data_IF_804708730451
#
_entry.id   IF_804708730451
#
_cell.length_a   1.000
_cell.length_b   1.000
_cell.length_c   1.000
_cell.angle_alpha   90.00
_cell.angle_beta   90.00
_cell.angle_gamma   90.00
#
_symmetry.space_group_name_H-M   'P 1'
#
loop_
_entity.id
_entity.type
_entity.pdbx_description
1 polymer ?
#
# COMPACT_ATOMS: atom_id res chain seq x y z
N UNK A 1 34.00 -46.77 4.05
CA UNK A 1 34.01 -45.80 5.26
C UNK A 1 32.88 -45.21 4.22
N UNK A 2 31.80 -44.16 4.57
CA UNK A 2 30.90 -43.53 4.03
C UNK A 2 30.34 -42.83 5.30
N UNK A 3 30.47 -42.01 6.27
CA UNK A 3 30.12 -41.41 7.16
C UNK A 3 30.35 -39.96 7.57
N UNK A 4 31.29 -39.35 6.71
CA UNK A 4 31.44 -38.02 6.78
C UNK A 4 30.87 -37.02 5.98
N UNK A 5 29.99 -37.16 4.39
CA UNK A 5 29.06 -36.65 4.11
C UNK A 5 28.06 -36.21 4.13
N UNK A 6 27.28 -37.37 4.99
CA UNK A 6 25.44 -37.36 6.26
C UNK A 6 25.70 -36.09 6.45
N UNK A 7 27.05 -36.16 7.91
CA UNK A 7 27.04 -34.88 9.05
C UNK A 7 27.17 -33.74 8.54
N UNK A 8 27.67 -33.22 7.35
CA UNK A 8 28.06 -31.76 6.40
C UNK A 8 27.01 -31.21 6.18
N UNK A 9 25.72 -32.10 5.92
CA UNK A 9 24.84 -31.98 5.22
C UNK A 9 23.52 -31.25 6.41
N UNK A 10 23.44 -32.68 6.99
CA UNK A 10 23.02 -31.70 8.29
C UNK A 10 22.71 -31.10 9.25
N UNK A 11 24.40 -30.67 9.36
CA UNK A 11 24.90 -29.62 9.88
C UNK A 11 24.40 -28.59 9.31
N UNK A 12 24.72 -28.27 7.88
CA UNK A 12 24.81 -27.17 7.15
C UNK A 12 22.59 -26.99 7.51
N UNK A 13 22.10 -27.70 7.47
CA UNK A 13 20.20 -27.76 7.36
C UNK A 13 20.00 -27.19 8.65
N UNK A 14 20.44 -27.83 9.66
CA UNK A 14 20.71 -27.56 10.98
C UNK A 14 20.99 -25.79 11.71
N UNK A 15 21.56 -25.40 10.79
CA UNK A 15 22.28 -23.79 11.15
C UNK A 15 21.70 -23.27 10.60
N UNK A 16 21.01 -23.39 8.93
CA UNK A 16 19.91 -22.94 8.30
C UNK A 16 18.44 -22.75 8.93
N UNK A 17 18.24 -23.88 9.81
CA UNK A 17 16.81 -23.76 10.29
C UNK A 17 16.83 -23.05 11.61
N UNK A 18 18.38 -22.52 12.11
CA UNK A 18 18.64 -21.73 13.00
C UNK A 18 18.82 -20.65 13.01
N UNK A 19 18.90 -20.31 11.53
CA UNK A 19 18.83 -19.03 11.28
C UNK A 19 16.93 -18.14 10.55
N UNK A 20 16.41 -19.60 10.24
CA UNK A 20 15.56 -19.26 9.82
C UNK A 20 14.54 -18.97 10.98
N UNK A 21 14.87 -18.61 12.28
CA UNK A 21 13.50 -17.58 13.12
C UNK A 21 12.73 -16.50 12.85
N UNK A 22 12.10 -16.68 13.03
CA UNK A 22 11.30 -15.20 13.48
C UNK A 22 11.64 -13.82 14.25
N UNK A 23 12.63 -14.48 15.26
CA UNK A 23 13.51 -13.15 16.16
C UNK A 23 14.95 -13.00 14.92
N UNK A 24 15.53 -13.75 14.54
CA UNK A 24 16.40 -13.85 13.26
C UNK A 24 16.15 -12.66 12.61
N UNK A 25 15.24 -12.74 11.85
CA UNK A 25 14.29 -12.04 10.70
C UNK A 25 13.76 -10.88 11.49
N UNK A 26 13.57 -10.54 12.20
CA UNK A 26 13.30 -9.29 13.14
C UNK A 26 14.21 -8.36 13.71
N UNK A 27 15.50 -9.39 14.12
CA UNK A 27 16.96 -8.03 14.54
C UNK A 27 16.98 -7.95 12.84
N UNK A 28 17.38 -8.89 11.51
CA UNK A 28 17.86 -8.56 10.86
C UNK A 28 17.33 -7.12 9.95
N UNK A 29 15.84 -6.89 10.08
CA UNK A 29 14.98 -6.15 9.93
C UNK A 29 15.20 -4.81 10.39
N UNK A 30 15.74 -5.05 11.64
CA UNK A 30 15.92 -3.98 12.65
C UNK A 30 16.97 -3.12 12.28
N UNK A 31 18.49 -4.07 12.05
CA UNK A 31 19.33 -4.00 11.65
C UNK A 31 19.51 -3.20 10.38
N UNK A 32 18.99 -3.39 8.89
CA UNK A 32 18.60 -3.04 8.05
C UNK A 32 17.88 -1.98 7.82
N UNK A 33 17.37 -1.25 8.37
CA UNK A 33 16.15 -0.19 8.71
C UNK A 33 17.49 0.91 9.48
N UNK A 34 18.31 0.37 10.08
CA UNK A 34 19.40 1.18 10.97
C UNK A 34 20.33 1.62 10.05
N UNK A 35 20.58 1.45 9.20
CA UNK A 35 21.77 1.29 8.60
C UNK A 35 20.86 1.61 7.12
N UNK A 36 20.09 1.78 6.26
CA UNK A 36 19.31 2.79 5.73
C UNK A 36 18.80 3.90 5.90
N UNK A 37 18.58 4.40 7.51
CA UNK A 37 18.27 5.93 8.45
C UNK A 37 19.48 6.08 8.04
N UNK A 38 20.50 5.57 8.98
CA UNK A 38 21.76 6.26 8.79
C UNK A 38 22.84 5.98 7.81
N UNK A 39 22.64 5.61 6.10
CA UNK A 39 23.02 5.81 5.46
C UNK A 39 22.05 7.32 4.74
N UNK A 40 20.97 7.11 4.85
CA UNK A 40 20.07 8.49 4.31
C UNK A 40 20.82 9.34 4.63
N UNK A 41 20.54 9.88 6.41
CA UNK A 41 21.40 10.64 7.10
C UNK A 41 22.69 11.28 6.49
N UNK A 42 23.20 10.11 6.28
CA UNK A 42 25.10 10.97 5.59
C UNK A 42 24.87 10.99 3.87
N UNK A 43 23.74 10.69 3.32
CA UNK A 43 23.25 10.63 1.94
C UNK A 43 22.89 12.17 2.24
N UNK A 44 22.23 12.72 2.95
CA UNK A 44 21.42 13.84 2.71
C UNK A 44 22.42 15.19 3.17
N UNK A 45 23.25 14.52 4.14
CA UNK A 45 24.50 15.60 4.08
C UNK A 45 25.79 16.03 2.94
N UNK A 46 25.18 14.92 2.57
CA UNK A 46 26.94 14.95 1.36
C UNK A 46 26.70 14.87 -0.18
N UNK A 47 25.17 14.32 -0.24
CA UNK A 47 25.00 14.16 -2.07
C UNK A 47 24.07 15.13 -2.41
N UNK A 48 24.00 15.66 -3.58
CA UNK A 48 23.09 16.52 -4.41
C UNK A 48 21.55 15.61 -4.18
N UNK A 49 21.24 15.02 -4.69
CA UNK A 49 20.31 14.05 -4.57
C UNK A 49 20.04 13.67 -3.06
N UNK A 50 18.92 13.95 -2.13
CA UNK A 50 18.56 13.91 -1.02
C UNK A 50 17.61 12.39 -0.94
N UNK A 51 18.35 11.68 0.35
CA UNK A 51 17.53 10.93 0.30
C UNK A 51 16.20 10.81 1.13
N UNK A 52 15.72 12.12 2.29
CA UNK A 52 15.30 12.08 2.47
C UNK A 52 13.61 12.61 1.25
N UNK A 53 12.62 12.00 1.89
CA UNK A 53 11.44 12.50 0.87
C UNK A 53 11.24 13.85 1.32
N UNK A 54 10.68 14.79 -0.05
CA UNK A 54 9.44 15.88 -0.20
C UNK A 54 8.48 15.97 0.88
N UNK A 55 8.04 15.11 0.73
CA UNK A 55 6.65 15.28 1.48
C UNK A 55 7.24 15.13 3.23
N UNK A 56 8.44 14.98 3.61
CA UNK A 56 8.63 13.91 5.06
C UNK A 56 8.84 15.87 5.58
N UNK A 57 9.40 17.04 4.45
CA UNK A 57 9.77 18.36 4.88
C UNK A 57 8.35 18.91 4.89
N UNK A 58 7.25 18.38 4.49
CA UNK A 58 5.99 19.40 4.08
C UNK A 58 5.40 19.19 5.11
N UNK A 59 5.58 17.88 5.78
CA UNK A 59 4.89 17.27 7.09
C UNK A 59 5.55 18.40 8.19
N UNK A 60 6.87 17.96 8.40
CA UNK A 60 7.53 18.42 9.42
C UNK A 60 7.53 20.00 9.98
N UNK A 61 7.00 21.15 8.98
CA UNK A 61 6.97 22.11 8.48
C UNK A 61 5.36 22.25 9.20
N UNK A 62 4.23 21.70 8.41
CA UNK A 62 3.10 22.01 8.94
C UNK A 62 2.82 20.97 10.64
N UNK A 63 3.96 20.25 10.95
CA UNK A 63 4.21 20.19 12.38
C UNK A 63 4.59 21.47 13.39
N UNK A 64 5.14 21.87 12.67
CA UNK A 64 6.41 23.34 13.48
C UNK A 64 4.74 24.76 13.14
N UNK A 65 4.06 24.78 12.24
CA UNK A 65 2.79 25.34 12.50
C UNK A 65 1.89 25.01 14.53
N UNK A 66 1.89 23.91 14.03
CA UNK A 66 1.13 23.21 15.02
C UNK A 66 1.48 23.61 16.19
N UNK A 67 3.00 23.30 16.70
CA UNK A 67 3.98 23.66 17.74
C UNK A 67 3.80 24.89 18.17
N UNK A 68 3.10 25.90 16.61
CA UNK A 68 2.83 27.32 17.52
C UNK A 68 1.78 27.69 17.76
N UNK A 69 0.99 26.84 17.88
CA UNK A 69 -0.91 26.99 17.89
C UNK A 69 -1.46 27.27 16.97
N UNK A 70 -0.76 27.41 15.35
CA UNK A 70 -1.48 27.35 14.23
C UNK A 70 -1.82 26.48 13.05
N UNK A 71 -2.71 26.25 12.51
CA UNK A 71 -2.69 25.62 11.30
C UNK A 71 -2.18 25.24 10.63
N UNK A 72 -1.54 23.55 10.40
CA UNK A 72 -1.12 23.09 9.72
C UNK A 72 -1.13 23.12 8.20
N UNK A 73 -2.11 23.99 7.66
CA UNK A 73 -2.52 24.30 6.66
C UNK A 73 -2.00 25.87 5.93
N UNK A 74 -1.55 26.22 6.94
CA UNK A 74 -0.60 27.32 6.53
C UNK A 74 0.60 27.14 5.89
N UNK A 75 0.84 25.91 5.96
CA UNK A 75 2.38 25.18 4.87
C UNK A 75 1.46 25.10 3.57
N UNK A 76 1.54 25.56 2.43
CA UNK A 76 1.47 25.46 1.70
C UNK A 76 1.84 23.99 1.17
N UNK A 77 1.17 23.29 0.32
CA UNK A 77 1.31 22.20 -0.04
C UNK A 77 0.99 20.77 0.67
N UNK A 78 0.77 21.61 1.85
CA UNK A 78 0.25 20.26 2.90
C UNK A 78 -1.45 19.78 2.09
N UNK A 79 -1.32 18.86 2.43
CA UNK A 79 -2.29 17.67 1.56
C UNK A 79 -3.15 16.23 2.57
N UNK A 80 -2.37 16.12 3.85
CA UNK A 80 -2.87 15.32 4.70
C UNK A 80 -3.51 15.87 6.05
N UNK A 81 -3.92 14.88 6.43
CA UNK A 81 -4.76 14.79 7.89
C UNK A 81 -4.16 15.84 8.76
N UNK A 82 -4.39 16.74 9.78
CA UNK A 82 -3.85 16.94 10.55
C UNK A 82 -3.52 16.25 11.70
N UNK A 83 -3.77 14.65 12.24
CA UNK A 83 -3.18 14.07 12.95
C UNK A 83 -2.10 13.13 12.03
N UNK A 84 -1.49 13.39 11.42
CA UNK A 84 -0.08 13.19 10.54
C UNK A 84 0.78 14.49 11.41
N UNK A 85 0.32 15.75 11.19
CA UNK A 85 1.24 16.50 11.13
C UNK A 85 0.93 16.39 13.16
N UNK A 86 0.25 16.27 14.24
CA UNK A 86 0.03 16.45 15.47
C UNK A 86 1.21 15.31 15.99
N UNK A 87 1.36 14.33 15.35
CA UNK A 87 2.13 13.07 15.30
C UNK A 87 3.61 13.93 15.49
N UNK A 88 3.81 14.40 13.90
CA UNK A 88 5.22 15.11 13.98
C UNK A 88 5.89 16.30 14.45
N UNK A 89 4.78 16.54 15.63
CA UNK A 89 5.23 17.41 16.38
C UNK A 89 6.43 17.64 17.11
N UNK A 90 6.76 16.85 17.86
CA UNK A 90 8.18 16.30 18.50
C UNK A 90 9.54 15.94 17.24
N UNK A 91 9.17 16.72 15.78
CA UNK A 91 10.51 16.94 14.96
C UNK A 91 11.09 18.34 15.33
N UNK A 92 10.30 19.13 16.06
CA UNK A 92 10.22 20.36 16.43
C UNK A 92 11.41 20.35 17.73
N UNK A 93 10.62 19.49 18.57
CA UNK A 93 10.75 19.64 19.99
C UNK A 93 11.92 19.01 20.48
N UNK A 94 12.05 17.62 20.10
CA UNK A 94 13.00 16.67 20.03
C UNK A 94 14.26 16.63 18.92
N UNK A 95 13.68 16.23 18.07
CA UNK A 95 14.67 16.20 16.98
C UNK A 95 14.47 15.69 15.39
N UNK A 96 14.82 16.43 14.54
CA UNK A 96 14.71 16.48 13.36
C UNK A 96 13.98 15.00 12.25
N UNK A 97 14.38 14.18 12.84
CA UNK A 97 14.02 12.43 12.14
C UNK A 97 13.09 12.12 13.12
N UNK A 98 12.52 12.37 14.04
CA UNK A 98 11.49 11.91 14.92
C UNK A 98 10.22 11.16 14.51
N UNK A 99 10.13 12.08 13.16
CA UNK A 99 8.49 11.17 12.57
C UNK A 99 8.84 10.10 11.48
N UNK A 100 10.67 10.25 11.00
CA UNK A 100 11.06 8.97 10.50
C UNK A 100 11.15 7.84 11.42
N UNK A 101 11.11 7.73 12.79
CA UNK A 101 11.62 6.58 13.56
C UNK A 101 9.97 6.03 13.76
N UNK A 102 9.37 6.98 13.67
CA UNK A 102 7.74 6.30 14.02
C UNK A 102 7.58 5.61 12.97
N UNK A 103 7.79 6.20 11.13
CA UNK A 103 7.49 5.50 10.40
C UNK A 103 8.11 3.90 9.93
N UNK A 104 9.54 4.31 10.89
CA UNK A 104 10.32 2.67 10.75
C UNK A 104 9.82 1.73 11.70
N UNK A 105 9.17 2.39 12.65
CA UNK A 105 8.46 1.40 13.62
C UNK A 105 6.87 0.88 13.30
N UNK A 106 6.24 1.60 12.52
CA UNK A 106 5.54 1.41 12.01
C UNK A 106 5.62 0.36 10.94
N UNK A 107 6.50 0.22 10.06
CA UNK A 107 6.61 -0.31 8.61
C UNK A 107 7.02 -1.85 9.76
N UNK A 108 7.80 -2.32 10.41
CA UNK A 108 8.54 -3.52 11.69
C UNK A 108 7.46 -4.07 12.02
N UNK A 109 6.04 -3.31 12.87
CA UNK A 109 5.05 -3.94 12.91
C UNK A 109 4.17 -4.35 12.17
N UNK A 110 4.13 -3.51 10.66
CA UNK A 110 3.30 -4.14 9.75
C UNK A 110 3.84 -5.43 9.47
N UNK A 111 5.39 -5.26 9.39
CA UNK A 111 5.65 -7.08 9.20
C UNK A 111 4.96 -7.83 10.34
N UNK A 112 5.12 -7.51 11.78
CA UNK A 112 4.89 -8.46 12.61
C UNK A 112 2.83 -8.34 12.29
N UNK A 113 2.49 -7.75 11.97
CA UNK A 113 0.82 -8.12 11.60
C UNK A 113 0.66 -9.07 10.61
N UNK A 114 1.79 -8.97 9.41
CA UNK A 114 2.11 -10.01 8.48
C UNK A 114 2.25 -11.52 8.66
N UNK A 115 3.26 -11.24 9.61
CA UNK A 115 2.88 -13.00 10.66
C UNK A 115 1.74 -13.02 11.24
N UNK A 116 1.31 -12.73 12.10
CA UNK A 116 -0.10 -12.74 12.19
C UNK A 116 -0.95 -13.24 11.87
N UNK A 117 -1.38 -12.56 10.51
CA UNK A 117 -2.13 -12.24 9.73
C UNK A 117 -2.01 -14.04 9.05
N UNK A 118 -1.20 -13.82 8.78
CA UNK A 118 -0.15 -15.61 8.07
C UNK A 118 -0.90 -16.80 9.03
N UNK A 119 -0.53 -16.53 10.32
CA UNK A 119 -0.92 -17.21 11.57
C UNK A 119 -2.78 -17.87 11.20
N UNK A 120 -3.10 -16.69 11.27
CA UNK A 120 -4.98 -17.03 10.65
C UNK A 120 -4.85 -17.71 9.97
N UNK A 121 -4.50 -18.09 8.80
CA UNK A 121 -4.47 -19.03 7.69
C UNK A 121 -3.81 -20.61 8.21
N UNK A 122 -4.91 -21.19 8.48
CA UNK A 122 -4.27 -22.80 8.82
C UNK A 122 -3.85 -23.29 7.81
N UNK A 123 -2.85 -23.96 8.23
CA UNK A 123 -1.76 -25.33 7.59
C UNK A 123 -0.62 -24.46 6.63
N UNK A 124 -0.01 -23.26 6.94
CA UNK A 124 0.90 -22.30 6.48
C UNK A 124 2.17 -23.21 7.53
N UNK A 125 3.19 -23.78 7.23
CA UNK A 125 4.40 -23.79 8.17
C UNK A 125 5.38 -22.93 8.51
N UNK A 126 6.03 -22.74 9.86
CA UNK A 126 6.39 -21.63 10.28
C UNK A 126 7.66 -21.16 9.49
N UNK A 127 8.04 -22.10 8.59
CA UNK A 127 9.37 -21.73 7.44
C UNK A 127 8.46 -20.88 6.50
N UNK A 128 7.55 -21.22 6.26
CA UNK A 128 6.72 -20.83 4.77
C UNK A 128 6.49 -19.45 5.70
N UNK A 129 6.01 -18.87 6.88
CA UNK A 129 5.34 -17.90 7.41
C UNK A 129 6.21 -16.95 7.34
N UNK A 130 7.76 -17.27 7.56
CA UNK A 130 8.81 -16.56 7.95
C UNK A 130 9.57 -16.22 6.40
N UNK A 131 9.26 -16.83 5.33
CA UNK A 131 9.69 -16.64 3.95
C UNK A 131 8.93 -15.83 3.46
N UNK A 132 7.39 -15.81 3.69
CA UNK A 132 6.65 -14.76 3.09
C UNK A 132 7.00 -13.43 3.65
N UNK A 133 6.87 -13.54 5.11
CA UNK A 133 7.30 -11.94 5.66
C UNK A 133 8.44 -11.78 5.57
N UNK A 134 9.35 -11.74 4.99
CA UNK A 134 10.57 -11.43 4.64
C UNK A 134 10.63 -10.99 3.31
N UNK A 135 9.27 -11.45 2.50
CA UNK A 135 9.09 -10.05 1.29
C UNK A 135 8.58 -9.28 1.90
N UNK A 136 8.19 -8.44 2.98
CA UNK A 136 8.33 -7.02 3.29
C UNK A 136 9.08 -6.63 4.58
N UNK A 137 9.64 -7.75 4.85
CA UNK A 137 10.48 -7.22 6.08
C UNK A 137 12.21 -7.20 5.66
N UNK A 138 12.57 -7.43 4.44
CA UNK A 138 13.88 -7.64 4.01
C UNK A 138 13.84 -6.83 2.59
N UNK A 139 12.30 -6.50 2.11
CA UNK A 139 12.28 -5.63 1.25
C UNK A 139 13.12 -4.07 0.98
N UNK A 140 13.83 -4.14 0.02
CA UNK A 140 14.76 -2.76 0.07
C UNK A 140 13.87 -1.42 -0.61
N UNK A 141 12.36 -1.46 -1.04
CA UNK A 141 11.61 -0.15 -1.52
C UNK A 141 10.89 -0.10 -0.26
N UNK A 142 10.48 -1.13 0.58
CA UNK A 142 9.76 -1.09 1.66
C UNK A 142 10.52 -0.38 2.81
N UNK A 143 11.68 -0.85 2.88
CA UNK A 143 12.53 -0.12 3.97
C UNK A 143 12.91 1.60 3.21
N UNK A 144 13.32 1.33 2.09
CA UNK A 144 13.95 2.84 1.76
C UNK A 144 12.68 4.13 2.02
N UNK A 145 11.44 3.51 1.95
CA UNK A 145 9.80 4.59 1.92
C UNK A 145 9.67 4.78 3.30
N UNK A 146 10.38 4.13 4.31
CA UNK A 146 9.87 4.12 5.84
C UNK A 146 11.48 5.47 6.37
N UNK A 147 12.10 4.57 6.08
CA UNK A 147 13.47 5.38 5.95
C UNK A 147 13.60 6.89 5.91
N UNK A 148 13.36 7.43 4.72
CA UNK A 148 13.19 7.86 3.57
C UNK A 148 12.45 9.17 4.73
N UNK A 149 11.24 9.02 5.03
CA UNK A 149 10.23 10.12 5.53
C UNK A 149 9.02 9.88 5.05
N UNK A 150 8.33 8.76 4.55
CA UNK A 150 7.06 8.49 4.48
C UNK A 150 6.36 7.85 4.86
N UNK A 151 4.75 8.38 5.30
CA UNK A 151 4.04 8.17 6.05
C UNK A 151 3.22 6.82 5.94
N UNK A 152 3.68 5.95 4.58
CA UNK A 152 2.67 5.10 4.41
C UNK A 152 2.80 3.98 5.66
N UNK A 153 3.97 3.64 6.08
CA UNK A 153 3.60 2.52 6.95
C UNK A 153 2.48 2.92 8.17
N UNK A 154 1.92 3.89 8.43
CA UNK A 154 1.16 4.05 9.27
C UNK A 154 -0.27 3.98 9.19
N UNK A 155 -0.35 3.87 7.46
CA UNK A 155 -1.67 3.59 7.09
C UNK A 155 -1.21 1.61 6.45
N UNK A 156 -0.37 1.47 6.32
CA UNK A 156 -0.17 -0.27 6.35
C UNK A 156 -0.48 -0.80 7.61
N UNK A 157 -0.51 -0.17 8.97
CA UNK A 157 -0.55 -0.63 10.06
C UNK A 157 -1.99 -0.37 10.45
N UNK A 158 -2.58 0.59 9.82
CA UNK A 158 -4.07 0.48 10.46
C UNK A 158 -4.86 -0.41 9.48
N UNK A 159 -4.39 -0.71 7.85
CA UNK A 159 -5.18 -1.23 6.95
C UNK A 159 -4.81 -2.81 7.55
N UNK A 160 -3.63 -3.38 7.79
CA UNK A 160 -3.22 -4.32 8.28
C UNK A 160 -3.79 -4.87 9.66
N UNK A 161 -4.11 -3.61 10.54
CA UNK A 161 -5.17 -4.11 11.22
C UNK A 161 -6.35 -4.33 11.27
N UNK A 162 -6.85 -3.62 10.48
CA UNK A 162 -8.71 -3.77 9.81
C UNK A 162 -8.77 -4.92 9.54
N UNK A 163 -7.78 -5.60 8.50
CA UNK A 163 -7.52 -6.86 8.12
C UNK A 163 -7.21 -8.11 8.99
N UNK A 164 -6.67 -7.53 9.92
CA UNK A 164 -6.14 -8.76 10.78
C UNK A 164 -7.80 -8.64 12.09
N UNK A 165 -8.31 -7.91 12.53
CA UNK A 165 -9.62 -8.00 13.18
C UNK A 165 -10.42 -8.61 12.42
N UNK A 166 -11.15 -8.31 10.46
CA UNK A 166 -11.65 -8.88 10.09
C UNK A 166 -11.42 -10.75 10.15
N UNK A 167 -10.31 -10.80 9.95
CA UNK A 167 -10.31 -12.28 9.80
C UNK A 167 -10.34 -13.09 11.49
N UNK A 168 -10.12 -12.08 12.00
CA UNK A 168 -10.72 -13.07 13.72
C UNK A 168 -11.77 -13.14 14.13
N UNK A 169 -12.74 -11.92 13.29
CA UNK A 169 -13.88 -12.46 13.35
C UNK A 169 -14.38 -11.00 14.41
N UNK A 170 -13.44 -10.17 14.10
CA UNK A 170 -14.05 -9.01 15.48
C UNK A 170 -14.49 -7.62 14.03
N UNK A 171 -15.51 -7.47 14.20
CA UNK A 171 -16.16 -6.60 13.41
C UNK A 171 -16.17 -5.45 13.89
N UNK A 172 -16.43 -5.29 15.31
CA UNK A 172 -16.51 -3.64 15.18
C UNK A 172 -14.67 -3.17 15.33
N UNK A 173 -14.04 -3.74 15.71
CA UNK A 173 -12.56 -2.91 15.89
C UNK A 173 -12.20 -3.29 14.06
N UNK A 174 -12.32 -3.92 13.41
CA UNK A 174 -12.40 -4.49 12.19
C UNK A 174 -12.73 -3.15 11.36
N UNK A 175 -14.49 -2.63 11.61
CA UNK A 175 -15.14 -1.31 11.34
C UNK A 175 -14.22 0.05 11.93
N UNK A 176 -13.65 0.15 12.91
CA UNK A 176 -13.15 1.16 13.50
C UNK A 176 -11.78 1.04 12.76
N UNK A 177 -10.80 0.68 12.25
CA UNK A 177 -9.39 0.99 11.83
C UNK A 177 -9.47 0.95 10.07
N UNK A 178 -10.97 0.47 9.47
CA UNK A 178 -10.87 0.58 7.93
C UNK A 178 -11.41 2.18 8.17
N UNK A 179 -12.35 2.85 8.80
CA UNK A 179 -13.03 4.33 9.61
C UNK A 179 -11.46 5.15 9.57
N UNK A 180 -10.68 4.51 10.25
CA UNK A 180 -9.35 5.55 10.98
C UNK A 180 -8.20 5.64 9.32
N UNK A 181 -8.28 4.22 8.86
CA UNK A 181 -7.37 4.37 7.22
C UNK A 181 -7.80 5.06 6.66
N UNK A 182 -8.89 5.14 6.10
CA UNK A 182 -9.78 6.15 4.84
C UNK A 182 -10.14 7.65 5.61
N UNK A 183 -10.36 8.10 7.06
CA UNK A 183 -9.52 9.26 7.60
C UNK A 183 -8.00 9.45 6.83
N UNK A 184 -6.98 8.88 7.57
CA UNK A 184 -6.01 8.97 7.29
C UNK A 184 -5.64 9.19 5.87
N UNK A 185 -6.42 8.43 4.79
CA UNK A 185 -5.98 8.26 3.68
C UNK A 185 -7.52 7.90 2.89
N UNK A 186 -7.75 8.40 1.81
CA UNK A 186 -9.18 8.38 0.68
C UNK A 186 -8.99 6.77 0.32
N UNK A 187 -8.31 5.76 -0.43
CA UNK A 187 -8.04 4.99 -1.07
C UNK A 187 -8.28 3.65 -0.46
N UNK A 188 -7.85 3.55 0.82
CA UNK A 188 -9.27 2.21 1.68
C UNK A 188 -10.32 1.95 1.75
N UNK A 189 -11.02 3.07 1.21
CA UNK A 189 -12.62 3.35 1.07
C UNK A 189 -12.69 2.11 -0.15
N UNK A 190 -12.05 1.33 -1.43
CA UNK A 190 -12.28 0.16 -2.17
C UNK A 190 -12.17 -1.12 -1.23
N UNK A 191 -11.70 -1.05 -0.12
CA UNK A 191 -11.97 -2.28 0.62
C UNK A 191 -13.43 -2.88 1.40
N UNK A 192 -14.05 -1.03 1.87
CA UNK A 192 -15.22 -1.00 2.03
C UNK A 192 -16.46 -2.34 1.29
N UNK A 193 -16.34 -2.06 0.31
CA UNK A 193 -17.18 -3.41 -0.62
C UNK A 193 -17.26 -4.92 -0.25
N UNK A 194 -15.75 -5.03 -0.40
CA UNK A 194 -15.00 -6.41 0.04
C UNK A 194 -15.58 -7.05 1.27
N UNK A 195 -14.87 -6.04 2.38
CA UNK A 195 -15.19 -6.51 3.92
C UNK A 195 -17.19 -6.84 3.68
N UNK A 196 -18.33 -6.12 3.29
CA UNK A 196 -19.19 -6.02 3.71
C UNK A 196 -19.75 -7.47 2.50
N UNK A 197 -18.81 -7.67 1.40
CA UNK A 197 -19.49 -8.97 0.99
C UNK A 197 -19.17 -10.18 1.64
N UNK A 198 -17.71 -10.54 2.26
CA UNK A 198 -17.51 -11.61 3.11
C UNK A 198 -18.20 -11.47 4.30
N UNK A 199 -19.19 -10.72 4.97
CA UNK A 199 -19.98 -11.23 6.25
C UNK A 199 -21.31 -11.60 5.95
N UNK A 200 -21.00 -12.98 5.70
CA UNK A 200 -22.34 -13.80 5.28
C UNK A 200 -22.76 -14.67 6.20
N UNK A 201 -22.29 -14.92 7.17
CA UNK A 201 -22.64 -15.97 8.54
C UNK A 201 -23.86 -15.61 9.12
N UNK A 202 -24.14 -14.13 9.41
CA UNK A 202 -25.27 -13.98 10.19
C UNK A 202 -27.19 -14.10 9.42
N UNK A 203 -27.96 -14.66 10.05
CA UNK A 203 -29.15 -14.96 9.67
C UNK A 203 -29.68 -13.69 8.92
N UNK A 204 -29.81 -14.06 7.83
CA UNK A 204 -30.16 -12.49 7.05
C UNK A 204 -31.97 -12.31 8.13
N UNK A 205 -32.37 -11.18 8.05
CA UNK A 205 -33.00 -10.79 8.73
C UNK A 205 -34.75 -11.31 7.81
N UNK A 206 -34.65 -11.48 6.61
CA UNK A 206 -35.36 -11.22 5.50
C UNK A 206 -35.19 -12.58 3.98
N UNK A 207 -36.13 -13.49 3.73
CA UNK A 207 -35.45 -13.97 2.72
C UNK A 207 -36.21 -12.96 1.55
N UNK A 208 -35.20 -11.90 1.53
CA UNK A 208 -35.38 -11.11 0.08
C UNK A 208 -33.48 -10.95 -0.49
N UNK A 209 -33.57 -10.65 -1.83
CA UNK A 209 -32.62 -10.58 -2.09
C UNK A 209 -31.58 -9.57 -1.48
N UNK A 210 -32.29 -8.28 -1.63
CA UNK A 210 -31.81 -6.96 -1.32
C UNK A 210 -31.77 -6.96 0.20
N UNK A 211 -32.67 -7.74 0.63
CA UNK A 211 -32.94 -7.31 2.44
C UNK A 211 -32.09 -8.35 3.46
N UNK A 212 -31.39 -9.36 2.21
CA UNK A 212 -30.04 -9.96 3.24
C UNK A 212 -29.05 -9.81 3.17
N UNK A 213 -28.79 -8.28 2.00
CA UNK A 213 -27.81 -6.97 2.31
C UNK A 213 -27.37 -6.88 3.85
N UNK A 214 -28.34 -6.58 4.49
CA UNK A 214 -28.58 -6.11 5.72
C UNK A 214 -28.38 -7.11 6.93
N UNK A 215 -27.64 -7.31 7.47
CA UNK A 215 -27.30 -8.45 8.53
C UNK A 215 -26.50 -7.71 9.66
N UNK A 216 -26.26 -8.03 11.00
CA UNK A 216 -25.85 -7.98 12.38
C UNK A 216 -24.22 -7.20 12.08
N UNK A 217 -23.81 -7.92 11.67
CA UNK A 217 -22.09 -7.80 11.65
C UNK A 217 -21.30 -6.69 10.34
N UNK A 218 -22.61 -6.47 9.09
CA UNK A 218 -22.61 -5.62 8.25
C UNK A 218 -23.17 -4.17 8.89
N UNK A 219 -23.99 -4.29 9.31
CA UNK A 219 -24.73 -2.96 10.23
C UNK A 219 -23.18 -2.85 11.52
N UNK A 220 -22.68 -3.38 11.95
CA UNK A 220 -21.74 -3.17 13.27
C UNK A 220 -20.57 -2.46 12.64
N UNK A 221 -20.24 -3.08 11.30
CA UNK A 221 -18.86 -2.78 10.80
C UNK A 221 -18.98 -1.50 9.82
N UNK A 222 -20.63 -1.16 9.31
CA UNK A 222 -20.97 0.01 9.15
C UNK A 222 -21.52 1.28 9.90
N UNK A 223 -21.32 1.00 10.84
CA UNK A 223 -21.76 2.21 12.16
C UNK A 223 -20.24 2.17 12.68
N UNK A 224 -19.21 1.48 13.03
CA UNK A 224 -18.12 1.22 13.23
C UNK A 224 -17.12 2.38 12.45
N UNK A 225 -17.12 1.90 11.58
CA UNK A 225 -16.33 2.47 10.27
C UNK A 225 -16.98 4.07 10.43
N UNK A 226 -18.26 3.76 10.02
CA UNK A 226 -18.25 5.07 9.89
C UNK A 226 -18.75 6.37 11.20
N UNK A 227 -18.37 5.89 12.26
CA UNK A 227 -18.35 6.40 13.90
C UNK A 227 -17.38 7.15 13.72
N UNK A 228 -15.91 5.99 13.45
CA UNK A 228 -14.66 6.49 13.20
C UNK A 228 -13.88 7.47 12.68
N UNK A 229 -14.41 7.44 11.28
CA UNK A 229 -14.55 8.11 9.80
C UNK A 229 -15.15 9.32 10.18
N UNK A 230 -16.71 9.77 10.70
CA UNK A 230 -16.63 10.97 10.70
C UNK A 230 -16.52 11.76 12.36
N UNK A 231 -16.29 10.73 13.00
CA UNK A 231 -15.64 11.25 14.64
C UNK A 231 -14.18 11.90 14.27
N UNK A 232 -13.20 11.68 13.95
CA UNK A 232 -12.08 12.29 13.56
C UNK A 232 -12.56 12.79 12.36
N UNK A 233 -13.32 12.82 11.33
CA UNK A 233 -13.19 13.93 10.75
C UNK A 233 -14.14 15.54 10.70
N UNK A 234 -15.30 15.40 11.98
CA UNK A 234 -15.37 16.14 12.59
C UNK A 234 -15.13 16.90 13.44
N UNK A 235 -14.36 16.16 14.47
CA UNK A 235 -12.75 16.73 15.14
C UNK A 235 -12.28 17.28 14.19
N UNK A 236 -11.85 17.20 13.09
CA UNK A 236 -10.71 17.84 12.45
C UNK A 236 -11.23 18.91 11.91
N UNK A 237 -12.42 18.98 11.28
CA UNK A 237 -13.61 20.08 10.95
C UNK A 237 -13.54 20.88 12.01
N UNK A 238 -13.92 20.72 13.19
CA UNK A 238 -14.22 21.49 14.17
C UNK A 238 -13.00 22.41 14.91
N UNK A 239 -11.51 22.23 14.36
CA UNK A 239 -10.53 22.57 14.89
C UNK A 239 -9.76 23.13 13.78
N UNK A 240 -9.94 23.07 12.36
CA UNK A 240 -9.53 23.62 10.80
C UNK A 240 -10.34 24.02 10.47
N UNK A 241 -12.01 23.62 10.44
CA UNK A 241 -12.84 24.12 9.33
C UNK A 241 -12.82 23.86 7.86
N UNK A 242 -12.92 24.48 7.18
CA UNK A 242 -13.30 23.91 5.36
C UNK A 242 -11.35 23.58 4.75
N UNK A 243 -10.83 24.65 5.39
CA UNK A 243 -9.05 24.11 5.17
C UNK A 243 -8.96 22.70 5.21
N UNK A 244 -9.21 21.98 5.95
CA UNK A 244 -9.07 20.82 6.45
C UNK A 244 -9.68 19.85 5.30
N UNK A 245 -11.22 19.79 5.38
CA UNK A 245 -12.23 18.78 3.78
C UNK A 245 -11.32 19.23 2.49
N UNK A 246 -10.97 20.75 2.46
CA UNK A 246 -10.28 20.92 0.90
C UNK A 246 -8.92 20.48 0.60
N UNK A 247 -8.16 20.64 1.98
CA UNK A 247 -6.63 20.28 1.51
C UNK A 247 -6.76 18.19 1.49
N UNK A 248 -7.31 17.84 2.69
CA UNK A 248 -7.04 16.58 2.90
C UNK A 248 -8.10 15.65 1.88
N UNK A 249 -9.45 15.82 1.69
CA UNK A 249 -10.17 15.70 0.62
C UNK A 249 -10.25 16.05 -0.81
N UNK A 250 -10.87 16.90 -0.82
CA UNK A 250 -11.70 17.77 -1.99
C UNK A 250 -10.44 18.20 -3.23
N UNK A 251 -9.05 18.49 -2.82
CA UNK A 251 -8.34 18.83 -3.86
C UNK A 251 -7.76 17.78 -4.83
N UNK A 252 -8.06 16.25 -4.27
CA UNK A 252 -7.91 15.71 -4.82
C UNK A 252 -8.54 15.10 -5.94
N UNK A 253 -9.72 15.59 -6.31
CA UNK A 253 -10.52 15.33 -7.27
C UNK A 253 -10.26 16.08 -8.48
N UNK A 254 -8.94 17.57 -8.17
CA UNK A 254 -8.65 18.25 -9.12
C UNK A 254 -7.06 18.34 -9.00
N UNK A 255 -6.88 17.82 -8.22
CA UNK A 255 -5.01 17.97 -8.48
C UNK A 255 -4.21 17.13 -9.67
N UNK A 256 -3.44 17.54 -10.70
CA UNK A 256 -2.41 17.13 -11.58
C UNK A 256 -1.62 17.49 -11.24
N UNK A 257 -0.86 16.30 -10.93
CA UNK A 257 0.47 15.98 -10.56
C UNK A 257 1.06 15.62 -12.25
N UNK A 258 1.93 16.16 -12.67
CA UNK A 258 2.73 15.61 -13.79
C UNK A 258 4.01 15.25 -13.77
N UNK A 259 4.70 15.49 -12.64
CA UNK A 259 5.80 15.69 -11.95
C UNK A 259 6.35 14.17 -11.52
N UNK A 260 7.12 13.31 -11.43
CA UNK A 260 7.41 12.19 -10.50
C UNK A 260 6.57 11.07 -10.89
N UNK A 261 5.51 10.89 -11.71
CA UNK A 261 4.34 10.15 -12.20
C UNK A 261 4.60 9.07 -13.09
N UNK A 262 4.71 7.70 -12.56
CA UNK A 262 4.75 6.17 -13.63
C UNK A 262 3.54 5.94 -14.20
N UNK A 263 2.17 6.82 -14.27
CA UNK A 263 1.22 6.32 -14.79
C UNK A 263 1.15 6.96 -16.25
N UNK A 264 0.26 5.64 -17.47
CA UNK A 264 0.10 6.11 -18.77
C UNK A 264 -0.07 7.12 -18.67
N UNK A 265 -0.91 8.49 -17.77
CA UNK A 265 -0.80 9.58 -18.04
C UNK A 265 -0.13 10.36 -17.84
N UNK A 266 0.98 10.02 -17.83
CA UNK A 266 2.21 11.14 -17.18
C UNK A 266 2.34 12.03 -18.20
N UNK A 267 3.06 11.65 -19.61
CA UNK A 267 2.84 12.78 -20.56
C UNK A 267 1.86 13.57 -20.87
N UNK A 268 0.53 13.17 -20.78
CA UNK A 268 -0.44 13.85 -21.22
C UNK A 268 -0.77 14.98 -20.08
N UNK A 269 -1.05 14.55 -18.88
CA UNK A 269 -1.01 15.36 -17.59
C UNK A 269 0.21 16.60 -17.84
N UNK A 270 1.34 16.23 -18.39
CA UNK A 270 2.23 17.29 -18.34
C UNK A 270 1.85 18.57 -18.80
N UNK A 271 1.66 18.06 -20.64
CA UNK A 271 1.20 18.68 -21.63
C UNK A 271 -0.34 19.73 -21.22
N UNK A 272 -1.26 19.12 -20.62
CA UNK A 272 -2.27 19.75 -19.76
C UNK A 272 -2.01 20.36 -18.94
N UNK A 273 -0.85 20.85 -18.11
CA UNK A 273 -0.73 21.17 -17.03
C UNK A 273 0.11 23.02 -17.60
N UNK A 274 0.83 22.80 -18.81
CA UNK A 274 1.40 23.67 -20.01
C UNK A 274 0.72 24.34 -20.72
N UNK A 275 -0.46 24.04 -20.96
CA UNK A 275 -1.54 24.70 -21.79
C UNK A 275 -2.95 25.53 -21.12
N UNK A 276 -2.70 26.91 -21.22
CA UNK A 276 -3.27 27.67 -20.30
C UNK A 276 -4.63 27.57 -21.04
N UNK A 277 -5.51 27.05 -21.80
CA UNK A 277 -6.82 27.18 -22.28
C UNK A 277 -7.70 26.54 -20.87
N UNK A 278 -8.60 27.60 -20.59
CA UNK A 278 -9.79 27.51 -19.59
C UNK A 278 -10.68 27.09 -20.24
N UNK A 279 -10.42 25.83 -21.22
CA UNK A 279 -11.80 25.41 -21.35
C UNK A 279 -12.10 23.80 -20.56
N UNK A 280 -13.33 24.39 -19.54
CA UNK A 280 -13.60 23.57 -18.40
C UNK A 280 -14.74 22.49 -18.99
N UNK A 281 -14.46 21.64 -20.11
CA UNK A 281 -14.82 20.60 -21.09
C UNK A 281 -15.27 19.54 -19.29
N UNK A 282 -16.74 19.54 -18.84
CA UNK A 282 -17.00 18.92 -17.59
C UNK A 282 -16.41 17.19 -18.32
N UNK A 283 -16.13 17.17 -19.03
CA UNK A 283 -15.30 15.24 -19.29
C UNK A 283 -13.85 15.25 -19.66
N UNK A 284 -13.17 16.16 -19.22
CA UNK A 284 -11.65 16.39 -18.58
C UNK A 284 -11.58 14.75 -18.68
N UNK A 285 -10.44 14.37 -19.32
CA UNK A 285 -9.90 12.74 -19.66
C UNK A 285 -8.97 12.49 -18.12
N UNK A 286 -8.98 13.45 -17.01
CA UNK A 286 -8.24 13.06 -15.75
C UNK A 286 -9.42 12.36 -15.09
N UNK A 287 -10.97 13.21 -14.85
CA UNK A 287 -12.08 12.43 -14.40
C UNK A 287 -12.26 11.38 -15.12
N UNK A 288 -12.04 11.24 -16.19
CA UNK A 288 -12.72 9.70 -17.12
C UNK A 288 -12.01 8.39 -16.15
N UNK A 289 -10.40 8.72 -16.29
CA UNK A 289 -9.54 7.97 -15.66
C UNK A 289 -9.98 6.97 -14.39
N UNK A 290 -10.96 7.75 -13.95
CA UNK A 290 -11.56 7.23 -12.37
C UNK A 290 -12.41 6.22 -12.62
N UNK A 291 -13.45 6.20 -13.56
CA UNK A 291 -14.54 5.55 -13.71
C UNK A 291 -13.53 3.80 -13.98
N UNK A 292 -12.54 3.58 -15.30
CA UNK A 292 -12.25 2.05 -15.08
C UNK A 292 -11.35 1.94 -13.58
N UNK A 293 -10.93 2.45 -13.58
CA UNK A 293 -9.97 2.50 -11.98
C UNK A 293 -10.99 2.14 -11.05
N UNK A 294 -12.23 3.06 -10.92
CA UNK A 294 -12.62 2.37 -9.54
C UNK A 294 -13.74 1.39 -9.53
N UNK A 295 -14.41 1.10 -11.16
CA UNK A 295 -15.44 -0.17 -11.32
C UNK A 295 -14.15 -1.56 -11.25
N UNK A 296 -13.15 -1.35 -11.78
CA UNK A 296 -11.95 -2.31 -11.47
C UNK A 296 -11.49 -2.69 -10.18
N UNK A 297 -11.22 -1.82 -9.75
CA UNK A 297 -10.52 -2.33 -8.21
C UNK A 297 -11.77 -2.28 -7.36
N UNK A 298 -12.96 -1.43 -7.44
CA UNK A 298 -14.12 -1.22 -6.17
C UNK A 298 -14.94 -2.19 -6.69
N UNK A 299 -15.09 -2.79 -7.73
CA UNK A 299 -16.54 -3.57 -8.05
C UNK A 299 -16.14 -4.72 -8.76
N UNK A 300 -15.52 -5.17 -9.74
CA UNK A 300 -15.31 -6.16 -10.62
C UNK A 300 -14.87 -7.23 -9.91
N UNK A 301 -13.63 -7.17 -9.12
CA UNK A 301 -12.47 -7.65 -8.21
C UNK A 301 -13.12 -7.99 -6.90
N UNK A 302 -14.08 -7.48 -6.26
CA UNK A 302 -14.72 -7.79 -5.00
C UNK A 302 -15.69 -8.41 -4.90
N UNK A 303 -16.56 -8.69 -5.97
CA UNK A 303 -17.84 -9.70 -7.01
C UNK A 303 -17.60 -10.80 -7.35
N UNK A 304 -15.91 -10.96 -7.65
CA UNK A 304 -15.20 -12.17 -8.36
C UNK A 304 -14.85 -13.13 -7.00
N UNK A 305 -13.71 -11.87 -6.07
CA UNK A 305 -12.73 -12.56 -5.49
C UNK A 305 -12.87 -12.52 -4.12
N UNK A 306 -14.12 -11.64 -4.02
CA UNK A 306 -13.75 -11.36 -1.95
C UNK A 306 -14.19 -12.24 -0.91
N UNK A 307 -15.39 -13.23 -1.54
CA UNK A 307 -15.50 -14.21 -0.56
C UNK A 307 -14.75 -16.15 -0.62
N UNK A 308 -14.01 -15.56 -1.81
CA UNK A 308 -13.06 -17.01 -2.03
C UNK A 308 -11.85 -16.50 -1.37
N UNK A 309 -11.12 -15.49 -1.20
CA UNK A 309 -9.94 -15.20 -0.56
C UNK A 309 -9.90 -13.72 -0.63
N UNK A 310 -10.18 -13.45 0.76
CA UNK A 310 -10.96 -11.26 1.26
C UNK A 310 -9.09 -11.13 1.00
N UNK A 311 -8.31 -11.43 1.33
CA UNK A 311 -6.41 -10.88 1.62
C UNK A 311 -6.28 -10.46 -0.19
N UNK A 312 -6.24 -11.97 -0.84
CA UNK A 312 -5.94 -11.92 -2.06
C UNK A 312 -6.42 -11.00 -2.65
N UNK A 313 -7.99 -10.52 -2.76
CA UNK A 313 -8.84 -9.70 -3.25
C UNK A 313 -8.15 -8.38 -3.08
N UNK A 314 -7.84 -7.89 -1.42
CA UNK A 314 -7.68 -6.96 -1.34
C UNK A 314 -5.92 -6.35 -2.11
N UNK A 315 -5.77 -7.46 -2.25
CA UNK A 315 -3.72 -7.13 -3.11
C UNK A 315 -4.17 -6.93 -4.82
N UNK A 316 -5.65 -7.56 -5.42
CA UNK A 316 -5.79 -7.39 -6.80
C UNK A 316 -6.72 -6.14 -6.86
N UNK A 317 -7.19 -5.79 -6.17
CA UNK A 317 -7.71 -3.97 -6.19
C UNK A 317 -7.22 -3.59 -5.88
N UNK A 318 -5.85 -3.34 -4.65
CA UNK A 318 -4.72 -2.27 -4.52
C UNK A 318 -3.90 -2.61 -5.96
N UNK A 319 -3.63 -3.43 -6.54
CA UNK A 319 -2.78 -3.36 -7.65
C UNK A 319 -3.62 -3.28 -8.63
N UNK A 320 -4.68 -3.04 -9.20
CA UNK A 320 -5.46 -2.38 -10.26
C UNK A 320 -5.66 -0.98 -9.97
N UNK A 321 -6.13 -0.83 -8.78
CA UNK A 321 -6.03 0.42 -8.54
C UNK A 321 -5.28 1.75 -8.39
N UNK A 322 -3.96 1.21 -8.43
CA UNK A 322 -2.75 1.74 -8.31
C UNK A 322 -2.41 1.98 -10.04
N UNK A 323 -2.59 0.75 -10.87
CA UNK A 323 -2.13 0.30 -12.25
C UNK A 323 -3.17 1.50 -12.91
N UNK A 324 -4.19 2.03 -12.62
CA UNK A 324 -5.31 2.31 -13.37
C UNK A 324 -5.38 4.43 -12.58
N UNK A 325 -4.69 4.75 -11.49
CA UNK A 325 -4.14 5.71 -11.21
C UNK A 325 -3.58 6.56 -12.29
N UNK A 326 -4.65 8.09 -12.48
CA UNK A 326 -3.67 9.16 -13.03
C UNK A 326 -2.40 9.10 -12.45
N UNK A 327 -2.34 9.10 -11.22
CA UNK A 327 -0.99 9.76 -10.62
C UNK A 327 -1.08 8.12 -9.89
N UNK A 328 0.58 8.10 -10.85
CA UNK A 328 1.53 6.90 -9.60
C UNK A 328 2.81 7.58 -9.06
N UNK A 329 3.22 7.24 -7.22
CA UNK A 329 4.19 7.18 -7.29
C UNK A 329 4.82 5.95 -6.64
N UNK A 330 6.04 5.88 -6.37
CA UNK A 330 6.58 4.93 -5.94
C UNK A 330 6.15 4.71 -4.33
N UNK A 331 5.51 5.32 -3.63
CA UNK A 331 4.78 5.23 -2.34
C UNK A 331 3.65 4.93 -2.42
N UNK A 332 3.13 4.30 -3.87
CA UNK A 332 1.81 3.72 -3.68
C UNK A 332 1.92 2.22 -3.58
N UNK A 333 3.57 1.87 -4.07
CA UNK A 333 3.78 0.38 -4.40
C UNK A 333 3.61 -0.13 -3.12
N UNK A 334 3.65 0.36 -2.09
CA UNK A 334 3.42 -0.12 -0.58
C UNK A 334 2.41 -0.64 -0.18
N UNK A 335 1.07 0.05 -0.93
CA UNK A 335 -0.52 -0.37 -0.97
C UNK A 335 -0.75 -1.80 -1.07
N UNK A 336 -0.47 -2.32 -2.35
CA UNK A 336 -0.36 -3.91 -2.52
C UNK A 336 0.86 -3.97 -1.83
N UNK A 337 1.97 -4.39 -2.27
CA UNK A 337 2.96 -5.12 -0.88
C UNK A 337 2.75 -5.90 0.30
N UNK A 338 1.94 -4.74 1.15
CA UNK A 338 1.22 -4.79 2.02
C UNK A 338 0.80 -6.49 2.20
N UNK A 339 -0.30 -6.78 0.82
CA UNK A 339 -1.13 -8.21 1.07
C UNK A 339 -0.14 -9.15 0.23
N UNK A 340 0.77 -8.63 -0.70
CA UNK A 340 2.00 -9.71 -1.55
C UNK A 340 2.02 -10.37 -0.69
N UNK A 341 2.65 -10.35 0.56
CA UNK A 341 2.80 -12.22 0.95
C UNK A 341 1.93 -12.72 1.78
N UNK A 342 0.51 -12.51 1.78
CA UNK A 342 -0.26 -13.31 2.19
C UNK A 342 -1.35 -13.88 0.71
N UNK A 343 -0.85 -12.87 -0.23
CA UNK A 343 -1.48 -13.57 -1.29
C UNK A 343 -0.64 -14.62 -2.40
N UNK A 344 0.69 -14.63 -1.96
CA UNK A 344 1.93 -15.57 -2.06
C UNK A 344 1.50 -17.22 -1.71
N UNK A 345 1.06 -16.77 -0.53
CA UNK A 345 1.00 -17.90 0.13
C UNK A 345 0.79 -19.29 -0.10
N UNK A 346 -0.38 -19.71 -1.25
CA UNK A 346 -0.90 -20.62 -2.25
C UNK A 346 -0.53 -20.62 -3.66
N UNK A 347 0.11 -19.23 -3.72
CA UNK A 347 0.17 -19.27 -5.45
C UNK A 347 1.09 -19.88 -6.12
N UNK A 348 0.82 -20.59 -7.04
CA UNK A 348 1.56 -21.33 -7.73
C UNK A 348 2.82 -20.73 -8.48
N UNK A 349 3.38 -19.31 -8.80
CA UNK A 349 4.40 -17.87 -8.44
C UNK A 349 5.14 -18.40 -7.81
N UNK A 350 5.46 -19.33 -6.47
CA UNK A 350 6.42 -19.74 -5.87
C UNK A 350 6.56 -21.32 -6.17
N UNK A 351 6.19 -21.82 -6.76
CA UNK A 351 6.28 -23.04 -6.63
C UNK A 351 6.13 -23.71 -8.74
N UNK A 352 5.17 -23.73 -8.92
CA UNK A 352 4.81 -24.62 -10.15
C UNK A 352 5.41 -23.59 -11.44
N UNK A 353 4.90 -22.57 -11.22
CA UNK A 353 4.67 -21.03 -12.46
C UNK A 353 5.32 -20.57 -11.91
N UNK A 354 7.00 -20.93 -11.10
CA UNK A 354 8.25 -19.94 -10.80
C UNK A 354 8.86 -18.74 -11.70
N UNK A 355 8.98 -19.51 -13.11
CA UNK A 355 9.49 -18.68 -14.00
C UNK A 355 8.25 -17.97 -14.28
N UNK A 356 6.58 -17.72 -14.43
CA UNK A 356 6.01 -16.64 -14.63
C UNK A 356 6.60 -15.82 -13.35
N UNK A 357 6.45 -15.95 -11.94
CA UNK A 357 6.59 -15.12 -11.18
C UNK A 357 8.21 -14.33 -11.28
N UNK A 358 9.14 -14.82 -11.54
CA UNK A 358 10.26 -13.99 -11.66
C UNK A 358 10.00 -12.70 -12.70
N UNK A 359 9.54 -13.75 -13.88
CA UNK A 359 9.03 -12.80 -14.89
C UNK A 359 8.32 -11.44 -14.69
N UNK A 360 7.07 -11.65 -13.72
CA UNK A 360 6.56 -10.58 -13.03
C UNK A 360 7.24 -9.71 -12.13
N UNK A 361 8.40 -10.13 -11.13
CA UNK A 361 9.24 -9.10 -10.57
C UNK A 361 10.11 -8.56 -11.65
N UNK A 362 10.63 -9.44 -12.64
CA UNK A 362 11.84 -8.63 -13.33
C UNK A 362 11.35 -7.27 -14.17
N UNK A 363 10.01 -7.73 -14.97
CA UNK A 363 9.57 -6.64 -15.47
C UNK A 363 9.31 -5.46 -14.62
N UNK A 364 8.33 -5.52 -13.54
CA UNK A 364 7.94 -4.59 -12.87
C UNK A 364 9.34 -3.74 -12.55
N UNK A 365 10.22 -4.37 -12.07
CA UNK A 365 11.46 -3.26 -11.68
C UNK A 365 12.35 -2.86 -13.08
N UNK A 366 12.30 -3.52 -14.45
CA UNK A 366 12.72 -3.10 -15.56
C UNK A 366 11.82 -1.99 -15.96
N UNK A 367 10.46 -2.24 -15.45
CA UNK A 367 9.64 -0.76 -15.84
C UNK A 367 9.65 0.05 -15.01
N UNK A 368 10.10 0.08 -13.76
CA UNK A 368 10.55 1.30 -12.93
C UNK A 368 11.83 1.56 -13.57
N UNK A 369 12.65 1.20 -13.60
CA UNK A 369 14.11 1.65 -14.15
C UNK A 369 13.66 2.44 -15.29
N UNK A 370 13.50 1.83 -16.44
CA UNK A 370 13.17 2.25 -17.70
C UNK A 370 12.84 3.77 -17.31
N UNK A 371 11.84 4.21 -16.69
CA UNK A 371 10.75 5.31 -16.06
C UNK A 371 11.95 5.75 -15.33
N UNK A 372 12.81 5.45 -14.20
CA UNK A 372 13.61 6.67 -13.74
C UNK A 372 14.26 6.87 -14.66
N UNK A 373 15.17 6.23 -15.17
CA UNK A 373 16.06 6.29 -16.08
C UNK A 373 15.63 8.15 -16.71
N UNK A 374 14.98 7.60 -17.74
CA UNK A 374 14.37 8.79 -18.29
C UNK A 374 13.83 10.13 -17.35
N UNK A 375 13.01 9.64 -16.20
CA UNK A 375 12.64 10.82 -15.23
C UNK A 375 14.50 11.66 -14.57
N UNK A 376 15.45 10.96 -14.79
CA UNK A 376 16.30 11.67 -13.88
C UNK A 376 17.27 12.46 -15.01
N UNK A 377 17.30 11.72 -16.37
CA UNK A 377 17.52 12.99 -17.29
C UNK A 377 17.29 14.04 -17.79
N UNK A 378 15.60 13.63 -17.18
CA UNK A 378 14.95 15.07 -17.37
C UNK A 378 14.81 16.39 -16.50
N UNK A 379 14.65 15.66 -15.33
CA UNK A 379 14.46 16.35 -13.94
C UNK A 379 16.16 16.88 -13.54
N UNK A 380 16.78 16.21 -13.62
CA UNK A 380 18.17 16.19 -12.94
C UNK A 380 19.22 17.07 -14.40
N UNK A 381 19.29 16.31 -15.50
CA UNK A 381 20.33 17.14 -16.47
C UNK A 381 19.38 17.94 -17.11
N UNK A 382 17.89 18.08 -17.38
CA UNK A 382 17.24 19.21 -18.13
C UNK A 382 17.68 18.32 -19.34
N UNK A 383 17.58 17.23 -19.57
CA UNK A 383 17.21 16.65 -21.20
C UNK A 383 16.37 16.41 -21.33
N UNK A 384 15.76 16.59 -22.79
CA UNK A 384 14.08 16.80 -22.82
C UNK A 384 13.39 14.89 -23.06
N UNK A 385 13.21 14.47 -22.22
CA UNK A 385 13.02 12.93 -22.54
C UNK A 385 11.21 12.61 -22.77
N UNK A 386 10.52 13.90 -22.57
CA UNK A 386 8.79 13.38 -22.99
C UNK A 386 8.94 12.34 -23.45
N UNK A 387 9.45 12.86 -25.48
CA UNK A 387 9.28 11.67 -26.46
C UNK A 387 10.33 11.40 -26.86
N UNK A 388 10.39 9.96 -27.01
CA UNK A 388 9.88 8.66 -26.86
C UNK A 388 10.14 8.18 -25.51
N UNK A 389 10.68 8.99 -24.47
CA UNK A 389 11.58 8.01 -23.51
C UNK A 389 10.28 8.07 -22.33
N UNK A 390 10.13 8.77 -21.54
CA UNK A 390 8.77 9.15 -20.42
C UNK A 390 7.09 8.16 -21.06
N UNK A 391 6.90 8.95 -22.29
CA UNK A 391 5.81 7.80 -22.85
C UNK A 391 5.54 6.75 -23.02
N UNK A 392 6.89 6.30 -23.39
CA UNK A 392 6.91 4.59 -24.09
C UNK A 392 7.41 3.58 -22.35
N UNK A 393 8.54 4.55 -21.52
CA UNK A 393 8.33 4.15 -19.79
C UNK A 393 6.95 3.84 -19.23
N UNK A 394 6.32 4.86 -19.44
CA UNK A 394 4.91 4.49 -18.55
C UNK A 394 3.74 3.82 -19.18
N UNK A 395 4.00 3.75 -21.11
CA UNK A 395 3.46 3.00 -21.25
C UNK A 395 3.67 1.63 -21.20
N UNK A 396 4.86 1.16 -21.62
CA UNK A 396 5.56 -0.07 -21.02
C UNK A 396 4.70 -0.69 -19.68
N UNK A 397 5.54 0.01 -18.79
CA UNK A 397 5.10 -0.16 -17.34
C UNK A 397 3.23 -0.06 -17.27
N UNK A 398 2.51 0.49 -17.96
CA UNK A 398 1.08 0.33 -17.74
C UNK A 398 0.94 -1.31 -18.24
N UNK A 399 1.46 -2.00 -19.41
CA UNK A 399 0.92 -3.01 -19.98
C UNK A 399 1.26 -4.02 -19.19
N UNK A 400 2.75 -3.90 -18.76
CA UNK A 400 3.44 -5.09 -18.01
C UNK A 400 2.37 -4.94 -16.33
N UNK A 401 1.81 -4.16 -15.87
CA UNK A 401 1.04 -4.08 -15.00
C UNK A 401 -0.18 -4.70 -15.43
N UNK A 402 -0.99 -4.54 -16.45
CA UNK A 402 -2.26 -5.45 -16.82
C UNK A 402 -1.90 -6.52 -17.17
N UNK A 403 -1.16 -7.09 -17.76
CA UNK A 403 -0.78 -8.63 -17.65
C UNK A 403 0.00 -8.91 -16.71
N UNK A 404 0.15 -8.57 -15.25
CA UNK A 404 0.57 -9.09 -13.75
C UNK A 404 -0.74 -9.47 -13.37
N UNK A 405 -1.76 -8.30 -13.73
CA UNK A 405 -2.92 -8.20 -13.01
C UNK A 405 -3.57 -9.81 -13.89
N UNK A 406 -3.61 -9.44 -14.97
CA UNK A 406 -4.41 -11.31 -15.53
C UNK A 406 -3.75 -12.13 -15.02
N UNK A 407 -2.30 -12.19 -14.48
CA UNK A 407 -1.78 -13.79 -14.01
C UNK A 407 -2.02 -13.72 -12.78
N UNK A 408 -2.21 -12.96 -11.82
CA UNK A 408 -2.88 -12.87 -10.33
C UNK A 408 -3.69 -12.93 -10.12
N UNK A 409 -5.04 -12.62 -11.21
CA UNK A 409 -7.00 -13.52 -11.23
C UNK A 409 -6.54 -14.58 -11.66
N UNK A 410 -5.89 -15.01 -12.57
CA UNK A 410 -5.89 -16.69 -12.79
C UNK A 410 -4.96 -17.87 -11.60
N UNK A 411 -4.19 -16.97 -10.96
CA UNK A 411 -3.18 -18.03 -9.81
C UNK A 411 -4.31 -18.16 -9.08
N UNK A 412 -5.29 -16.72 -8.58
CA UNK A 412 -6.50 -17.15 -7.80
C UNK A 412 -7.57 -17.42 -7.68
N UNK A 413 -7.87 -18.02 -9.23
CA UNK A 413 -8.74 -18.61 -9.63
C UNK A 413 -8.50 -20.18 -9.52
N UNK A 414 -7.22 -20.50 -9.93
CA UNK A 414 -6.81 -22.26 -9.75
C UNK A 414 -7.00 -22.61 -8.61
N UNK A 415 -6.31 -21.71 -7.59
CA UNK A 415 -6.23 -21.77 -6.14
C UNK A 415 -7.82 -22.17 -5.88
N UNK A 416 -8.78 -21.37 -5.75
CA UNK A 416 -9.95 -21.72 -5.21
C UNK A 416 -10.33 -22.92 -5.75
N UNK A 417 -10.07 -23.27 -7.27
CA UNK A 417 -11.03 -24.03 -7.92
C UNK A 417 -10.30 -25.74 -7.27
N UNK A 418 -8.82 -25.59 -6.72
CA UNK A 418 -8.15 -26.78 -6.38
C UNK A 418 -8.99 -27.10 -4.69
N UNK A 419 -9.00 -26.60 -4.01
CA UNK A 419 -9.40 -26.36 -2.83
C UNK A 419 -10.62 -26.87 -2.65
N UNK A 420 -12.02 -26.24 -3.37
CA UNK A 420 -13.29 -26.93 -4.11
C UNK A 420 -13.45 -28.23 -3.73
N UNK A 421 -12.54 -28.96 -4.95
CA UNK A 421 -11.77 -29.92 -5.80
C UNK A 421 -11.44 -31.21 -4.71
N UNK A 422 -11.14 -30.18 -2.92
CA UNK A 422 -10.67 -31.64 -2.22
C UNK A 422 -11.50 -31.92 -1.10
N UNK A 423 -12.38 -31.17 -0.86
CA UNK A 423 -13.38 -31.29 -0.11
C UNK A 423 -14.95 -31.86 -0.83
N UNK A 424 -14.74 -32.54 -2.12
CA UNK A 424 -15.95 -33.51 -2.65
C UNK A 424 -15.36 -34.91 -3.12
N UNK A 425 -14.62 -35.03 -2.12
CA UNK A 425 -13.53 -36.56 -2.38
C UNK A 425 -13.72 -37.77 -0.95
#
# INVERSE_FOLDING_TARGET
MPRSSVALADVSTTVLQKLLNTKCLLVASILLRIGFFAFGLYQDATMEVKYTDIDYLVFSDAAKYIHQGLSPYLRETYRYTPLLAWMLVPNVSLFRSWGKIIFILCDLVTGILILMVLKLYGNIPERKRIILASIWLLNPVVITISTRGSSESVLSVLVMLFVYYLLKGDVVLSGIFVGISVHFKIYPLIYIPSALLVFHKAPAWYNHPLLNLINTDRVKFTLASAASFLGLTGLMYHIYGYDFLYSSYLYHLVRIDHRHNFSVFNTLLYFNSAIVQHTTSILSIEKLAFIPQLFVSGVLIPLIFAQDDFVSCLFLQTFAFVTFNKVITSQYFIWFLIFLPVFLRNSQLLSTSRIKGIACLLLWVVGQMLWLYNAYNLEFLGQSTFYPGLMFSSAFFFLVNIWMLGIFADDLCVTTQGSLGMKGK
#
